data_IF_799951628669
#
_entry.id   IF_799951628669
#
_cell.length_a   1.000
_cell.length_b   1.000
_cell.length_c   1.000
_cell.angle_alpha   90.00
_cell.angle_beta   90.00
_cell.angle_gamma   90.00
#
_symmetry.space_group_name_H-M   'P 1'
#
loop_
_entity.id
_entity.type
_entity.pdbx_description
1 polymer ?
#
# COMPACT_ATOMS: atom_id res chain seq x y z
N UNK A 1 1.35 -37.23 77.30
CA UNK A 1 2.27 -37.10 76.53
C UNK A 1 1.70 -36.84 75.55
N UNK A 2 2.08 -35.35 75.02
CA UNK A 2 1.26 -35.07 73.70
C UNK A 2 2.22 -35.49 72.34
N UNK A 3 1.60 -35.86 71.27
CA UNK A 3 1.85 -36.25 70.16
C UNK A 3 2.49 -35.30 69.02
N UNK A 4 3.18 -34.43 69.33
CA UNK A 4 3.84 -33.71 67.72
C UNK A 4 3.65 -34.52 66.75
N UNK A 5 2.87 -34.64 65.90
CA UNK A 5 2.89 -35.20 64.29
C UNK A 5 3.56 -34.33 63.62
N UNK A 6 5.12 -34.59 63.86
CA UNK A 6 5.94 -33.10 62.27
C UNK A 6 5.47 -33.32 60.67
N UNK A 7 4.54 -33.15 60.16
CA UNK A 7 4.52 -32.31 59.14
C UNK A 7 5.99 -32.57 58.36
N UNK A 8 6.59 -33.98 57.44
CA UNK A 8 7.78 -33.79 56.68
C UNK A 8 6.99 -32.86 55.35
N UNK A 9 7.49 -32.00 55.33
CA UNK A 9 7.77 -31.20 54.37
C UNK A 9 9.21 -31.72 53.01
N UNK A 10 8.41 -32.92 52.41
CA UNK A 10 9.09 -34.03 51.10
C UNK A 10 9.63 -32.40 50.09
N UNK A 11 11.10 -32.18 50.50
CA UNK A 11 11.60 -31.91 49.45
C UNK A 11 11.70 -32.00 48.18
N UNK A 12 10.86 -32.58 47.84
CA UNK A 12 10.58 -33.20 46.40
C UNK A 12 10.48 -32.13 45.45
N UNK A 13 11.77 -31.86 45.06
CA UNK A 13 11.53 -30.65 43.89
C UNK A 13 9.97 -31.03 43.04
N UNK A 14 8.95 -30.51 43.06
CA UNK A 14 7.90 -30.75 42.06
C UNK A 14 7.88 -30.62 40.47
N UNK A 15 8.62 -31.50 40.13
CA UNK A 15 8.74 -31.78 38.50
C UNK A 15 7.58 -32.28 38.24
N UNK A 16 6.87 -30.71 38.07
CA UNK A 16 5.31 -31.28 37.52
C UNK A 16 6.31 -31.68 35.53
N UNK A 17 5.29 -32.26 34.87
CA UNK A 17 5.07 -31.95 33.00
C UNK A 17 4.94 -30.51 32.91
N UNK A 18 4.67 -30.29 31.68
CA UNK A 18 4.13 -28.84 31.10
C UNK A 18 2.98 -29.12 30.99
N UNK A 19 2.39 -28.19 31.58
CA UNK A 19 0.91 -27.63 31.85
C UNK A 19 0.17 -27.77 29.93
N UNK A 20 -0.53 -28.85 29.75
CA UNK A 20 -0.71 -28.85 28.71
C UNK A 20 -2.59 -28.66 28.85
N UNK A 21 -3.10 -27.88 28.59
CA UNK A 21 -4.31 -27.53 28.53
C UNK A 21 -5.31 -28.87 27.59
N UNK A 22 -5.56 -29.40 27.11
CA UNK A 22 -6.51 -30.45 26.65
C UNK A 22 -8.54 -29.95 26.19
N UNK A 23 -8.86 -29.68 25.23
CA UNK A 23 -10.02 -29.37 25.27
C UNK A 23 -10.57 -31.05 25.53
N UNK A 24 -11.75 -30.57 25.85
CA UNK A 24 -12.33 -31.92 26.52
C UNK A 24 -13.95 -32.54 24.76
N UNK A 25 -14.09 -33.83 24.75
CA UNK A 25 -14.37 -33.54 23.50
C UNK A 25 -16.10 -32.72 23.63
N UNK A 26 -16.46 -32.25 22.77
CA UNK A 26 -18.23 -31.57 22.91
C UNK A 26 -17.97 -30.30 23.47
N UNK A 27 -16.39 -30.03 23.89
CA UNK A 27 -16.65 -28.62 24.61
C UNK A 27 -16.86 -27.06 23.97
N UNK A 28 -17.89 -26.91 23.98
CA UNK A 28 -18.24 -25.40 23.13
C UNK A 28 -17.89 -24.19 23.66
N UNK A 29 -17.61 -23.96 25.01
CA UNK A 29 -17.54 -22.80 25.76
C UNK A 29 -16.26 -22.24 25.62
N UNK A 30 -15.80 -20.77 25.75
CA UNK A 30 -14.29 -20.36 25.85
C UNK A 30 -12.83 -21.26 26.31
N UNK A 31 -12.27 -21.43 25.57
CA UNK A 31 -10.52 -21.81 26.16
C UNK A 31 -10.58 -21.56 27.58
N UNK A 32 -10.36 -19.99 27.12
CA UNK A 32 -9.67 -19.00 28.25
C UNK A 32 -10.93 -17.44 27.94
N UNK A 33 -10.86 -17.23 29.23
CA UNK A 33 -12.23 -15.92 28.75
C UNK A 33 -11.50 -15.11 29.94
N UNK A 34 -11.16 -13.66 29.58
CA UNK A 34 -10.75 -12.51 30.28
C UNK A 34 -11.73 -11.33 30.04
N UNK A 35 -12.43 -10.94 31.21
CA UNK A 35 -13.68 -10.02 31.17
C UNK A 35 -13.13 -8.49 31.92
N UNK A 36 -13.94 -7.41 31.48
CA UNK A 36 -13.99 -6.37 32.51
C UNK A 36 -15.32 -6.71 33.76
N UNK A 37 -14.70 -5.74 34.51
CA UNK A 37 -16.22 -5.56 35.03
C UNK A 37 -16.97 -5.11 35.13
N UNK A 38 -17.70 -5.39 33.72
CA UNK A 38 -19.04 -5.22 33.04
C UNK A 38 -19.15 -6.77 32.37
N UNK A 39 -18.34 -7.42 32.68
CA UNK A 39 -18.49 -8.90 32.00
C UNK A 39 -18.29 -8.99 30.37
N UNK A 40 -17.95 -8.04 29.71
CA UNK A 40 -17.43 -8.01 28.33
C UNK A 40 -15.81 -8.87 28.10
N UNK A 41 -15.87 -9.67 27.59
CA UNK A 41 -14.90 -10.07 26.60
C UNK A 41 -13.57 -9.38 25.90
N UNK A 42 -12.26 -9.06 26.99
CA UNK A 42 -10.94 -8.16 26.94
C UNK A 42 -10.51 -9.46 25.63
N UNK A 43 -10.10 -10.46 26.46
CA UNK A 43 -9.65 -11.57 25.26
C UNK A 43 -10.32 -12.76 25.49
N UNK A 44 -10.51 -13.54 24.75
CA UNK A 44 -10.97 -15.08 24.59
C UNK A 44 -9.98 -16.10 23.81
N UNK A 45 -10.30 -16.97 23.68
CA UNK A 45 -10.02 -18.14 22.97
C UNK A 45 -11.01 -19.24 22.93
N UNK A 46 -11.61 -19.12 21.88
CA UNK A 46 -13.04 -19.83 21.47
C UNK A 46 -12.49 -21.61 21.25
N UNK A 47 -13.37 -22.28 21.81
CA UNK A 47 -13.60 -23.76 21.76
C UNK A 47 -12.57 -24.41 20.39
N UNK A 48 -12.64 -23.68 19.08
CA UNK A 48 -11.75 -23.83 17.60
C UNK A 48 -10.52 -23.21 17.49
N UNK A 49 -10.17 -22.59 19.05
CA UNK A 49 -8.66 -21.91 18.75
C UNK A 49 -8.97 -20.90 18.26
N UNK A 50 -9.70 -19.93 17.47
CA UNK A 50 -9.69 -18.61 17.54
C UNK A 50 -9.75 -17.40 18.38
N UNK A 51 -8.86 -16.31 17.94
CA UNK A 51 -8.61 -15.75 19.62
C UNK A 51 -9.22 -14.31 19.16
N UNK A 52 -9.78 -13.68 20.35
CA UNK A 52 -10.82 -12.53 19.93
C UNK A 52 -10.12 -11.59 20.96
N UNK A 53 -9.61 -10.19 20.92
CA UNK A 53 -9.27 -9.28 21.45
C UNK A 53 -10.12 -8.07 21.18
N UNK A 54 -10.58 -7.61 21.99
CA UNK A 54 -11.27 -6.23 22.23
C UNK A 54 -11.01 -5.07 21.53
N UNK A 55 -9.82 -4.56 21.46
CA UNK A 55 -8.91 -3.63 21.29
C UNK A 55 -7.57 -3.58 20.67
N UNK A 56 -6.01 -4.06 21.02
CA UNK A 56 -5.02 -3.90 20.24
C UNK A 56 -4.09 -5.25 20.69
N UNK A 57 -3.61 -5.68 19.18
CA UNK A 57 -3.00 -6.73 19.85
C UNK A 57 -1.47 -6.17 19.43
N UNK A 58 -0.38 -6.16 20.37
CA UNK A 58 1.17 -5.22 19.77
C UNK A 58 2.02 -6.06 20.40
N UNK A 59 3.05 -6.67 18.76
CA UNK A 59 3.89 -7.69 18.85
C UNK A 59 4.96 -7.04 17.85
N UNK A 60 5.94 -7.12 18.62
CA UNK A 60 7.31 -7.14 17.66
C UNK A 60 7.25 -7.37 16.18
N UNK A 61 6.93 -9.13 15.47
CA UNK A 61 7.16 -9.54 14.54
C UNK A 61 5.74 -10.48 14.60
N UNK A 62 4.76 -10.51 13.78
CA UNK A 62 3.72 -11.29 13.62
C UNK A 62 4.18 -12.39 11.94
N UNK A 63 4.16 -13.73 12.26
CA UNK A 63 4.59 -14.19 11.11
C UNK A 63 2.93 -15.44 11.17
N UNK A 64 2.83 -15.50 9.53
CA UNK A 64 1.64 -16.59 9.46
C UNK A 64 2.06 -17.15 8.46
N UNK A 65 1.81 -18.73 8.53
CA UNK A 65 1.81 -19.86 7.31
C UNK A 65 0.86 -19.32 5.90
N UNK A 66 -0.06 -18.48 5.88
CA UNK A 66 -0.91 -18.28 4.78
C UNK A 66 -1.40 -17.16 4.55
N UNK A 67 -2.18 -16.66 4.65
CA UNK A 67 -2.43 -15.63 4.22
C UNK A 67 -3.03 -14.59 5.73
N UNK A 68 -3.36 -13.09 5.51
CA UNK A 68 -4.28 -12.53 5.90
C UNK A 68 -5.51 -11.73 5.32
N UNK A 69 -6.56 -12.05 5.86
CA UNK A 69 -7.90 -11.42 5.25
C UNK A 69 -8.37 -10.05 6.12
N UNK A 70 -9.17 -9.74 5.53
CA UNK A 70 -9.69 -8.48 6.34
C UNK A 70 -11.31 -7.88 5.54
N UNK A 71 -12.08 -8.28 6.66
CA UNK A 71 -13.23 -7.99 6.87
C UNK A 71 -13.69 -6.70 7.55
N UNK A 72 -15.02 -6.11 6.84
CA UNK A 72 -15.59 -5.07 7.02
C UNK A 72 -14.75 -3.53 6.72
N UNK A 73 -14.53 -3.05 7.58
CA UNK A 73 -13.58 -1.92 7.89
C UNK A 73 -12.27 -2.19 8.23
N UNK A 74 -11.61 -3.25 7.89
CA UNK A 74 -10.63 -3.63 7.55
C UNK A 74 -9.31 -3.00 7.18
N UNK A 75 -8.05 -2.41 7.64
CA UNK A 75 -7.17 -1.90 7.01
C UNK A 75 -5.58 -2.80 7.76
N UNK A 76 -4.52 -2.46 6.44
CA UNK A 76 -3.56 -2.79 7.06
C UNK A 76 -2.22 -1.68 6.74
N UNK A 77 -2.02 -0.99 7.85
CA UNK A 77 -1.06 0.06 7.32
C UNK A 77 0.08 0.31 8.04
N UNK A 78 1.32 1.29 7.90
CA UNK A 78 2.28 1.64 8.50
C UNK A 78 2.13 2.99 9.01
N UNK A 79 2.68 4.00 10.17
CA UNK A 79 3.05 4.54 10.49
C UNK A 79 4.83 4.82 10.50
N UNK A 80 5.01 5.88 9.32
CA UNK A 80 6.69 6.08 9.42
C UNK A 80 7.14 6.94 10.40
N UNK A 81 8.37 6.35 11.19
CA UNK A 81 9.02 7.12 12.52
C UNK A 81 9.91 8.01 11.74
N UNK A 82 10.58 8.86 12.97
CA UNK A 82 12.13 9.42 12.57
C UNK A 82 13.01 8.60 12.91
N UNK A 83 14.10 9.03 13.21
CA UNK A 83 15.24 8.52 13.47
C UNK A 83 15.22 8.35 15.29
N UNK A 84 14.32 8.93 16.23
CA UNK A 84 14.44 9.79 17.05
C UNK A 84 13.12 8.49 17.49
N UNK A 85 12.09 7.91 16.70
CA UNK A 85 10.92 7.23 17.13
C UNK A 85 9.92 7.74 17.21
N UNK A 86 9.79 9.39 16.70
CA UNK A 86 8.34 9.79 16.51
C UNK A 86 7.73 10.03 15.22
N UNK A 87 6.48 9.31 15.01
CA UNK A 87 5.66 9.56 14.04
C UNK A 87 6.11 11.06 13.20
N UNK A 88 6.48 10.37 11.38
CA UNK A 88 5.97 11.64 10.99
C UNK A 88 4.69 12.07 10.61
N UNK A 89 4.91 13.32 10.91
CA UNK A 89 3.30 13.93 10.62
C UNK A 89 2.97 13.78 8.57
N UNK A 90 1.54 13.87 8.35
CA UNK A 90 0.89 14.06 7.09
C UNK A 90 1.87 12.70 6.19
N UNK A 91 1.31 11.38 6.86
CA UNK A 91 1.95 10.47 6.21
C UNK A 91 1.19 9.56 6.03
N UNK A 92 0.10 8.86 5.17
CA UNK A 92 -0.44 7.77 5.08
C UNK A 92 0.13 6.30 4.18
N UNK A 93 0.42 5.60 4.96
CA UNK A 93 0.94 4.36 3.91
C UNK A 93 -0.25 3.06 4.26
N UNK A 94 -1.32 2.83 3.96
CA UNK A 94 -2.33 1.68 3.94
C UNK A 94 -2.62 0.91 2.69
N UNK A 95 -3.04 0.08 3.11
CA UNK A 95 -3.80 -1.17 1.90
C UNK A 95 -5.38 -1.31 2.63
N UNK A 96 -6.38 -1.36 2.49
CA UNK A 96 -7.72 -1.73 2.85
C UNK A 96 -8.38 -0.63 2.49
N UNK A 97 -9.73 -0.35 3.61
CA UNK A 97 -10.83 0.58 3.82
C UNK A 97 -10.02 2.35 4.09
N UNK A 98 -10.32 2.65 3.18
CA UNK A 98 -10.34 4.05 3.00
C UNK A 98 -10.84 4.70 4.19
N UNK A 99 -10.11 5.97 4.49
CA UNK A 99 -10.25 6.13 6.06
C UNK A 99 -11.14 7.28 6.26
N UNK A 100 -12.14 7.92 4.70
CA UNK A 100 -13.85 9.00 5.17
C UNK A 100 -14.47 8.13 5.71
N UNK A 101 -14.57 8.90 6.81
CA UNK A 101 -15.02 8.55 7.83
C UNK A 101 -16.74 8.75 7.50
N UNK A 102 -17.42 8.42 7.16
CA UNK A 102 -18.73 8.53 6.85
C UNK A 102 -19.30 7.99 5.22
N UNK A 103 -18.80 8.20 4.09
CA UNK A 103 -18.51 7.58 3.06
C UNK A 103 -18.71 5.75 3.18
N UNK A 104 -20.34 5.10 2.76
CA UNK A 104 -20.81 4.09 2.80
C UNK A 104 -20.63 3.55 1.02
N UNK A 105 -20.16 4.36 0.23
CA UNK A 105 -20.25 3.79 -1.32
C UNK A 105 -19.03 2.73 -1.60
N UNK A 106 -17.67 2.78 -0.44
CA UNK A 106 -17.17 1.79 -0.90
C UNK A 106 -15.83 2.78 -1.77
N UNK A 107 -15.84 3.92 -2.54
CA UNK A 107 -15.30 4.65 -3.19
C UNK A 107 -13.92 4.47 -2.54
N UNK A 108 -12.65 4.40 -2.81
CA UNK A 108 -11.24 5.29 -2.50
C UNK A 108 -10.57 3.96 -1.95
N UNK A 109 -11.21 2.52 -1.61
CA UNK A 109 -10.88 1.83 -1.14
C UNK A 109 -10.08 1.21 -1.81
N UNK A 110 -8.59 0.07 -1.43
CA UNK A 110 -7.23 -0.14 -1.99
C UNK A 110 -6.13 0.24 -1.53
N UNK A 111 -5.01 0.56 -1.96
CA UNK A 111 -3.61 0.86 -1.94
C UNK A 111 -3.52 2.55 -1.59
N UNK A 112 -3.75 3.43 -0.63
CA UNK A 112 -3.48 4.80 -0.08
C UNK A 112 -2.38 5.15 0.10
N UNK A 113 -0.97 5.50 -0.74
CA UNK A 113 -0.20 6.34 0.34
C UNK A 113 -0.10 7.84 -0.41
N UNK A 114 0.20 8.65 0.72
CA UNK A 114 -0.12 9.93 0.77
C UNK A 114 0.74 10.37 1.58
N UNK A 115 1.56 11.59 1.52
CA UNK A 115 2.19 12.41 2.31
C UNK A 115 2.53 13.60 2.22
N UNK A 116 3.08 14.58 2.81
CA UNK A 116 3.94 15.95 2.05
C UNK A 116 5.14 15.88 2.37
N UNK A 117 6.07 15.81 1.06
CA UNK A 117 7.12 16.41 1.00
C UNK A 117 7.73 17.74 0.60
N UNK A 118 8.43 18.39 1.15
CA UNK A 118 8.60 20.05 1.24
C UNK A 118 7.49 20.98 0.92
N UNK A 119 6.40 20.42 2.22
CA UNK A 119 4.87 21.04 1.93
C UNK A 119 4.42 20.94 0.84
N UNK A 120 4.41 19.77 0.34
CA UNK A 120 4.00 19.32 -1.22
C UNK A 120 3.02 18.33 -1.78
N UNK A 121 2.04 17.79 -1.62
CA UNK A 121 0.79 16.89 -1.30
C UNK A 121 1.58 15.87 -2.46
N UNK A 122 1.90 14.57 -2.20
CA UNK A 122 2.28 13.39 -3.16
C UNK A 122 1.55 12.10 -2.55
N UNK A 123 1.30 11.56 -3.69
CA UNK A 123 0.03 10.52 -3.75
C UNK A 123 0.19 9.70 -4.76
N UNK A 124 -0.08 8.20 -4.11
CA UNK A 124 -0.30 7.13 -5.01
C UNK A 124 -1.56 6.30 -4.59
N UNK A 125 -2.33 6.23 -5.49
CA UNK A 125 -3.86 5.69 -4.97
C UNK A 125 -3.90 4.59 -6.11
N UNK A 126 -4.59 3.81 -5.39
CA UNK A 126 -5.30 2.22 -6.68
C UNK A 126 -6.24 1.52 -5.84
N UNK A 127 -7.19 1.70 -6.67
CA UNK A 127 -8.90 0.99 -6.11
C UNK A 127 -9.35 1.04 -7.02
N UNK A 128 -10.89 0.16 -6.57
CA UNK A 128 -12.22 0.30 -7.50
C UNK A 128 -12.81 1.94 -7.22
N UNK A 129 -12.39 2.50 -8.22
CA UNK A 129 -12.86 4.07 -8.33
C UNK A 129 -13.85 4.45 -9.13
N UNK A 130 -15.09 4.46 -9.21
CA UNK A 130 -16.07 4.32 -10.28
C UNK A 130 -16.10 5.88 -10.76
N UNK A 131 -15.32 7.09 -10.03
CA UNK A 131 -15.59 8.57 -10.59
C UNK A 131 -14.09 8.86 -10.60
N UNK A 132 -13.04 7.94 -10.18
CA UNK A 132 -11.63 8.11 -10.58
C UNK A 132 -11.01 7.32 -11.01
N UNK A 133 -9.47 7.52 -12.11
CA UNK A 133 -8.67 6.48 -12.53
C UNK A 133 -8.30 5.60 -11.61
N UNK A 134 -8.41 4.13 -11.87
CA UNK A 134 -8.10 3.01 -11.37
C UNK A 134 -6.72 2.88 -10.71
N UNK A 135 -5.72 3.96 -11.17
CA UNK A 135 -4.42 4.24 -10.17
C UNK A 135 -4.07 5.81 -10.17
N UNK A 136 -4.01 6.40 -9.31
CA UNK A 136 -3.93 7.96 -9.59
C UNK A 136 -2.41 7.98 -8.95
N UNK A 137 -1.41 8.86 -9.95
CA UNK A 137 -0.34 9.40 -9.57
C UNK A 137 -0.22 11.13 -9.41
N UNK A 138 0.10 11.69 -8.23
CA UNK A 138 -0.50 13.16 -7.88
C UNK A 138 1.07 13.24 -7.10
N UNK A 139 1.97 14.46 -7.36
CA UNK A 139 2.49 15.02 -6.54
C UNK A 139 3.81 15.82 -7.13
N UNK A 140 4.63 16.13 -6.40
CA UNK A 140 5.98 17.10 -6.62
C UNK A 140 7.14 15.99 -7.29
N UNK A 141 7.88 16.22 -7.85
CA UNK A 141 8.86 16.05 -9.02
C UNK A 141 9.94 16.82 -8.46
N UNK A 142 11.07 16.50 -8.08
CA UNK A 142 12.86 16.85 -8.18
C UNK A 142 12.76 17.33 -9.86
N UNK A 143 13.36 18.03 -10.61
CA UNK A 143 13.70 18.38 -12.03
C UNK A 143 14.61 17.06 -12.46
N UNK A 144 13.90 16.74 -13.45
CA UNK A 144 14.37 15.41 -14.03
C UNK A 144 14.06 14.42 -13.55
N UNK A 145 13.35 13.92 -12.95
CA UNK A 145 12.52 12.87 -12.02
C UNK A 145 11.10 12.13 -12.60
N UNK A 146 10.68 10.86 -12.84
CA UNK A 146 10.07 10.67 -13.68
C UNK A 146 8.42 10.49 -12.30
N UNK A 147 6.62 10.60 -12.97
CA UNK A 147 5.57 10.35 -12.41
C UNK A 147 5.48 8.70 -12.49
N UNK A 148 6.06 8.48 -13.49
CA UNK A 148 5.84 6.85 -13.45
C UNK A 148 6.94 5.84 -14.82
N UNK A 149 7.34 4.90 -14.78
CA UNK A 149 8.65 4.44 -15.16
C UNK A 149 8.36 3.06 -15.22
N UNK A 150 9.02 2.40 -16.91
CA UNK A 150 9.55 1.23 -16.94
C UNK A 150 10.68 1.00 -17.23
N UNK A 151 11.01 -0.18 -16.58
CA UNK A 151 12.86 -0.22 -16.79
C UNK A 151 12.48 -1.87 -17.70
N UNK A 152 13.82 -1.86 -17.87
CA UNK A 152 14.38 -3.16 -18.27
C UNK A 152 15.13 -4.14 -16.96
N UNK A 153 15.64 -5.29 -17.56
CA UNK A 153 16.13 -6.00 -16.19
C UNK A 153 17.34 -5.58 -15.90
N UNK A 154 18.06 -4.60 -17.04
CA UNK A 154 19.38 -4.18 -16.90
C UNK A 154 18.89 -2.63 -15.99
N UNK A 155 17.80 -2.50 -15.81
CA UNK A 155 17.74 -1.23 -15.17
C UNK A 155 17.37 0.65 -16.12
N UNK A 156 17.75 -0.01 -17.48
CA UNK A 156 17.28 1.00 -18.56
C UNK A 156 16.35 1.75 -18.94
N UNK A 157 15.77 2.20 -18.78
CA UNK A 157 14.66 3.06 -18.91
C UNK A 157 14.06 2.96 -20.28
N UNK A 158 12.79 2.31 -20.30
CA UNK A 158 12.58 1.87 -21.66
C UNK A 158 10.98 2.40 -21.61
N UNK A 159 9.93 2.65 -20.88
CA UNK A 159 8.88 4.05 -21.14
C UNK A 159 8.66 4.97 -19.80
N UNK A 160 8.24 6.51 -20.07
CA UNK A 160 8.16 7.27 -18.61
C UNK A 160 7.26 8.23 -19.12
N UNK A 161 6.57 8.41 -17.83
CA UNK A 161 6.14 10.17 -17.88
C UNK A 161 6.37 10.90 -16.90
N UNK A 162 7.37 11.79 -17.41
CA UNK A 162 8.19 13.16 -16.63
C UNK A 162 7.48 13.98 -16.43
N UNK A 163 8.47 14.60 -15.28
CA UNK A 163 7.99 15.88 -14.30
C UNK A 163 6.30 16.68 -15.27
N UNK A 164 6.57 16.69 -16.19
CA UNK A 164 6.25 17.71 -16.89
C UNK A 164 5.02 16.99 -18.22
N UNK A 165 5.03 15.61 -18.07
CA UNK A 165 3.81 15.02 -18.28
C UNK A 165 4.36 14.40 -19.57
N UNK A 166 5.51 14.57 -20.09
CA UNK A 166 5.88 14.16 -21.50
C UNK A 166 6.20 12.94 -21.72
N UNK A 167 5.95 11.70 -22.54
CA UNK A 167 5.97 10.50 -22.27
C UNK A 167 7.49 10.24 -23.08
N UNK A 168 8.52 9.85 -22.25
CA UNK A 168 9.76 9.38 -22.51
C UNK A 168 10.12 8.26 -23.12
N UNK A 169 10.43 7.19 -24.19
CA UNK A 169 10.41 5.96 -24.21
C UNK A 169 12.16 5.93 -24.96
N UNK A 170 12.60 4.85 -24.77
CA UNK A 170 14.42 4.76 -24.76
C UNK A 170 14.76 4.90 -26.66
N UNK A 171 13.59 5.34 -27.40
CA UNK A 171 13.74 5.65 -28.38
C UNK A 171 14.55 6.91 -29.39
N UNK A 172 14.73 7.44 -28.53
CA UNK A 172 15.34 9.08 -28.78
C UNK A 172 16.77 8.75 -29.69
N UNK A 173 17.15 8.12 -29.53
CA UNK A 173 18.96 7.29 -29.93
C UNK A 173 19.05 6.48 -30.28
N UNK A 174 18.33 5.28 -31.22
CA UNK A 174 18.26 4.41 -32.22
C UNK A 174 17.18 4.38 -33.22
N UNK A 175 16.84 4.64 -34.05
CA UNK A 175 16.10 5.19 -35.31
C UNK A 175 15.61 3.61 -35.79
N UNK A 176 16.54 2.32 -35.09
CA UNK A 176 16.18 0.95 -36.08
C UNK A 176 15.49 0.24 -34.96
N UNK A 177 15.00 0.50 -34.03
CA UNK A 177 13.98 0.43 -33.03
C UNK A 177 12.90 1.25 -32.89
N UNK A 178 12.73 2.48 -33.70
CA UNK A 178 11.62 3.68 -33.48
C UNK A 178 10.45 2.80 -32.85
N UNK A 179 9.94 2.54 -31.95
CA UNK A 179 8.50 1.85 -31.65
C UNK A 179 7.42 2.33 -32.42
N UNK A 180 6.92 1.93 -33.64
CA UNK A 180 5.66 2.15 -34.38
C UNK A 180 4.66 2.75 -32.91
N UNK A 181 4.16 3.83 -33.25
CA UNK A 181 3.00 4.39 -32.41
C UNK A 181 1.57 4.37 -33.40
N UNK A 182 0.66 2.81 -32.94
CA UNK A 182 -0.27 2.76 -33.92
C UNK A 182 -1.24 3.88 -33.67
N UNK A 183 -1.99 4.77 -34.88
CA UNK A 183 -2.98 5.88 -34.37
C UNK A 183 -3.72 5.58 -35.69
N UNK A 184 -5.14 5.36 -35.90
CA UNK A 184 -5.67 5.35 -36.70
C UNK A 184 -6.01 7.15 -37.09
N UNK A 185 -5.71 8.06 -36.55
CA UNK A 185 -5.72 9.30 -36.62
C UNK A 185 -5.10 10.57 -35.30
N UNK A 186 -4.47 11.45 -35.70
CA UNK A 186 -3.85 12.04 -34.76
C UNK A 186 -4.43 13.59 -34.54
N UNK A 187 -4.64 14.29 -33.49
CA UNK A 187 -4.93 16.01 -33.52
C UNK A 187 -4.19 16.21 -32.75
N UNK A 188 -3.54 17.53 -33.68
CA UNK A 188 -2.67 18.28 -33.07
C UNK A 188 -2.55 19.71 -32.74
N UNK A 189 -2.86 20.54 -31.92
CA UNK A 189 -3.06 21.97 -32.15
C UNK A 189 -2.65 22.79 -33.32
N UNK A 190 -2.59 23.54 -33.47
CA UNK A 190 -2.51 24.32 -34.52
C UNK A 190 -1.45 24.89 -35.12
N UNK A 191 -0.51 24.71 -33.97
CA UNK A 191 1.15 25.16 -34.02
C UNK A 191 2.26 24.68 -34.93
N UNK A 192 2.17 22.81 -34.89
CA UNK A 192 3.10 22.26 -35.90
C UNK A 192 3.19 20.82 -35.89
N UNK A 193 2.93 20.24 -36.87
CA UNK A 193 3.74 18.94 -36.41
C UNK A 193 5.25 18.58 -37.03
N UNK A 194 6.24 18.09 -36.44
CA UNK A 194 7.53 17.69 -37.53
C UNK A 194 7.91 16.66 -37.30
N UNK A 195 8.35 16.50 -38.78
CA UNK A 195 8.57 14.67 -39.03
C UNK A 195 9.89 15.05 -39.37
N UNK A 196 10.99 14.32 -38.95
CA UNK A 196 12.17 15.37 -39.21
C UNK A 196 13.00 16.31 -39.32
N UNK A 197 13.23 17.46 -40.66
CA UNK A 197 13.33 18.42 -40.61
C UNK A 197 12.00 19.21 -41.35
N UNK A 198 11.12 18.13 -41.74
CA UNK A 198 9.80 18.83 -42.49
C UNK A 198 8.77 19.18 -40.99
N UNK A 199 8.37 20.71 -41.02
CA UNK A 199 7.22 21.08 -40.53
C UNK A 199 5.78 21.15 -41.26
N UNK A 200 4.59 20.44 -40.82
CA UNK A 200 3.40 21.04 -41.60
C UNK A 200 2.77 21.92 -39.85
N UNK A 201 2.20 22.73 -40.70
CA UNK A 201 1.25 24.02 -39.45
C UNK A 201 0.06 24.54 -40.34
N UNK A 202 -0.88 24.73 -39.19
CA UNK A 202 -2.45 25.14 -39.79
C UNK A 202 -1.87 26.68 -38.98
N UNK A 203 -2.04 27.55 -39.65
CA UNK A 203 -2.05 28.96 -39.17
C UNK A 203 -2.36 29.93 -40.38
N UNK A 204 -3.08 30.94 -39.82
CA UNK A 204 -4.36 31.71 -40.50
C UNK A 204 -5.30 31.02 -41.68
N UNK A 205 -5.81 30.00 -41.47
CA UNK A 205 -6.38 29.35 -42.52
C UNK A 205 -6.02 28.41 -43.40
N UNK A 206 -4.28 28.15 -43.49
CA UNK A 206 -3.96 27.57 -44.48
C UNK A 206 -2.81 26.56 -43.93
N UNK A 207 -2.65 25.33 -44.62
CA UNK A 207 -1.98 24.70 -44.47
C UNK A 207 -0.48 24.79 -45.01
N UNK A 208 0.31 24.83 -44.42
CA UNK A 208 1.87 25.45 -44.86
C UNK A 208 2.91 24.01 -44.06
N UNK A 209 3.96 23.75 -45.40
CA UNK A 209 4.90 23.12 -45.09
C UNK A 209 6.19 23.98 -45.37
N UNK A 210 6.83 24.06 -44.22
CA UNK A 210 8.28 23.79 -43.89
C UNK A 210 9.51 23.09 -43.65
N UNK A 211 10.76 23.39 -44.20
CA UNK A 211 11.88 22.88 -43.87
C UNK A 211 12.93 23.66 -42.66
N UNK A 212 13.21 23.30 -41.57
CA UNK A 212 14.03 23.72 -41.33
C UNK A 212 15.45 24.02 -41.68
N UNK A 213 15.75 25.12 -41.68
CA UNK A 213 17.65 25.65 -42.19
C UNK A 213 18.23 24.84 -41.96
N UNK A 214 18.70 24.58 -43.15
CA UNK A 214 20.48 23.54 -42.59
C UNK A 214 21.06 24.46 -42.32
N UNK A 215 21.68 24.38 -41.07
CA UNK A 215 23.12 24.65 -40.98
C UNK A 215 24.05 24.79 -41.43
#
# INVERSE_FOLDING_TARGET
MEATETHGHNDEDLNLPPLAFEKPDGYTDNLVSITDSATNNIFKVEADGDVHVSEKITAKQATFSDGVELVGDGALGFLPEDAQGNPIPDRLFRFGRNDDIGDFTHEGDGIQLWGKINNNDCAVQMGILPQEPSISIRGFKNSGENYFEIRESNGDLKFAINEDGHILSSYIVDPSNAGDTYHASSVHTAESVYVGPARVSYNNGKLRFYTLKSN
#
